data_IF_365937210056
#
_entry.id   IF_365937210056
#
_cell.length_a   1.000
_cell.length_b   1.000
_cell.length_c   1.000
_cell.angle_alpha   90.00
_cell.angle_beta   90.00
_cell.angle_gamma   90.00
#
_symmetry.space_group_name_H-M   'P 1'
#
loop_
_entity.id
_entity.type
_entity.pdbx_description
1 polymer ?
#
# COMPACT_ATOMS: atom_id res chain seq x y z
N UNK A 1 -16.81 0.71 -16.06
CA UNK A 1 -16.92 0.71 -16.24
C UNK A 1 -15.68 0.53 -15.96
N UNK A 2 -15.88 0.22 -16.37
CA UNK A 2 -15.89 -0.80 -16.19
C UNK A 2 -14.73 -0.76 -16.24
N UNK A 3 -14.52 -1.26 -16.45
CA UNK A 3 -14.19 -0.78 -16.51
C UNK A 3 -13.12 -1.32 -16.60
N UNK A 4 -13.06 -1.57 -16.06
CA UNK A 4 -12.59 -1.47 -15.59
C UNK A 4 -11.38 -1.34 -15.46
N UNK A 5 -11.91 -1.17 -15.56
CA UNK A 5 -10.55 -0.94 -15.23
C UNK A 5 -9.97 -1.25 -13.70
N UNK A 6 -8.70 -1.58 -14.18
CA UNK A 6 -8.01 -2.15 -12.68
C UNK A 6 -7.19 -0.87 -12.51
N UNK A 7 -7.20 -0.04 -12.03
CA UNK A 7 -7.11 1.68 -11.37
C UNK A 7 -5.83 1.35 -10.96
N UNK A 8 -5.07 0.64 -11.28
CA UNK A 8 -3.33 0.34 -10.84
C UNK A 8 -3.24 1.77 -10.37
N UNK A 9 -2.28 1.35 -9.24
CA UNK A 9 -1.31 2.38 -8.52
C UNK A 9 -1.79 2.67 -7.11
N UNK A 10 -1.03 3.95 -6.42
CA UNK A 10 -1.36 4.48 -5.36
C UNK A 10 -2.75 4.98 -5.14
N UNK A 11 -3.63 3.95 -4.11
CA UNK A 11 -4.86 4.59 -3.78
C UNK A 11 -4.76 5.23 -2.56
N UNK A 12 -3.55 5.19 -1.75
CA UNK A 12 -3.66 6.06 -0.36
C UNK A 12 -2.23 6.99 -0.26
N UNK A 13 -2.60 8.14 -0.49
CA UNK A 13 -1.14 8.96 -0.67
C UNK A 13 -0.51 9.01 1.03
N UNK A 14 0.66 9.53 1.33
CA UNK A 14 1.88 9.07 2.07
C UNK A 14 0.63 9.82 3.10
N UNK A 15 0.64 9.91 4.66
CA UNK A 15 0.67 11.13 5.63
C UNK A 15 -1.19 11.03 5.84
N UNK A 16 -1.79 10.34 5.52
CA UNK A 16 -3.34 9.42 5.52
C UNK A 16 -3.36 8.32 6.10
N UNK A 17 -4.37 8.82 7.22
CA UNK A 17 -5.01 7.63 8.00
C UNK A 17 -5.85 6.93 7.68
N UNK A 18 -5.34 5.37 7.68
CA UNK A 18 -6.35 4.38 7.73
C UNK A 18 -6.30 2.96 8.67
N UNK A 19 -7.57 2.69 8.62
CA UNK A 19 -8.03 1.37 9.19
C UNK A 19 -7.37 0.44 8.56
N UNK A 20 -7.15 -0.90 9.65
CA UNK A 20 -6.53 -2.21 8.95
C UNK A 20 -7.57 -2.87 8.23
N UNK A 21 -6.63 -3.22 6.87
CA UNK A 21 -7.74 -4.00 5.95
C UNK A 21 -7.62 -2.97 5.04
N UNK A 22 -7.87 -1.52 5.04
CA UNK A 22 -7.39 -0.43 3.58
C UNK A 22 -6.62 -0.86 2.55
N UNK A 23 -6.92 -0.69 1.32
CA UNK A 23 -6.09 -0.84 0.44
C UNK A 23 -5.25 0.47 0.57
N UNK A 24 -4.00 0.07 0.15
CA UNK A 24 -3.13 1.10 0.06
C UNK A 24 -2.64 0.74 -1.59
N UNK A 25 -1.90 0.21 -1.88
CA UNK A 25 -1.52 0.30 -3.91
C UNK A 25 -2.10 -1.45 -4.14
N UNK A 26 -2.59 -0.78 -5.63
CA UNK A 26 -2.92 -2.19 -6.27
C UNK A 26 -1.75 -1.44 -7.68
N UNK A 27 -1.16 -2.95 -8.10
CA UNK A 27 0.00 -3.24 -8.58
C UNK A 27 0.11 -4.83 -9.13
N UNK A 28 0.45 -4.77 -10.35
CA UNK A 28 0.81 -5.64 -11.08
C UNK A 28 2.59 -6.14 -10.75
N UNK A 29 2.73 -7.13 -10.05
CA UNK A 29 4.24 -7.26 -9.80
C UNK A 29 4.46 -6.02 -7.99
N UNK A 30 5.89 -6.48 -7.78
CA UNK A 30 6.03 -6.09 -6.33
C UNK A 30 6.67 -4.15 -6.75
N UNK A 31 5.95 -3.22 -7.77
CA UNK A 31 6.42 -2.25 -7.61
C UNK A 31 6.91 -1.68 -6.09
N UNK A 32 6.45 -1.67 -5.37
CA UNK A 32 6.28 -0.98 -4.12
C UNK A 32 6.13 -2.37 -3.27
N UNK A 33 6.78 -2.50 -2.31
CA UNK A 33 6.97 -3.48 -1.13
C UNK A 33 6.07 -3.51 0.22
N UNK A 34 5.76 -4.10 1.09
CA UNK A 34 5.06 -4.04 2.03
C UNK A 34 6.23 -3.43 3.14
N UNK A 35 6.11 -2.34 3.53
CA UNK A 35 7.36 -2.32 4.86
C UNK A 35 6.15 -3.01 6.14
N UNK A 36 6.33 -2.13 6.97
CA UNK A 36 5.99 -2.28 8.57
C UNK A 36 4.58 -2.10 8.73
N UNK A 37 3.60 -3.08 9.17
CA UNK A 37 2.16 -3.40 9.02
C UNK A 37 1.49 -3.11 8.52
N UNK A 38 2.06 -3.83 6.69
CA UNK A 38 1.49 -3.63 5.46
C UNK A 38 1.94 -5.55 4.81
N UNK A 39 0.54 -5.51 4.39
CA UNK A 39 0.82 -7.05 3.91
C UNK A 39 0.41 -6.78 2.31
N UNK A 40 0.68 -7.87 1.64
CA UNK A 40 0.98 -7.95 0.71
C UNK A 40 0.27 -9.34 -0.28
N UNK A 41 -1.43 -9.39 -1.37
CA UNK A 41 -1.87 -10.16 -1.24
C UNK A 41 -1.67 -10.68 -2.70
N UNK A 42 -2.24 -12.23 -3.03
CA UNK A 42 -1.37 -12.95 -4.15
C UNK A 42 -1.46 -11.73 -5.31
N UNK A 43 -2.23 -11.11 -5.58
CA UNK A 43 -2.18 -10.00 -6.41
C UNK A 43 -1.36 -8.54 -6.41
N UNK A 44 -0.83 -9.17 -5.50
CA UNK A 44 0.59 -7.66 -5.01
C UNK A 44 -0.45 -6.45 -4.60
N UNK A 45 -1.06 -6.63 -4.61
CA UNK A 45 -2.03 -5.97 -3.54
C UNK A 45 -1.69 -5.26 -2.47
N UNK A 46 -1.04 -4.17 -1.97
CA UNK A 46 -0.74 -3.71 -0.47
C UNK A 46 -1.75 -3.16 0.37
N UNK A 47 -2.05 -3.71 1.45
CA UNK A 47 -3.27 -3.69 2.08
C UNK A 47 -2.85 -2.94 3.79
N UNK A 48 -3.10 -2.11 4.42
CA UNK A 48 -2.74 -2.11 6.03
C UNK A 48 -2.69 -3.15 6.73
N UNK A 49 -2.02 -3.63 7.52
CA UNK A 49 -2.56 -4.55 9.00
C UNK A 49 -2.54 -4.25 10.06
N UNK A 50 -2.65 -3.16 10.29
CA UNK A 50 -2.91 -2.05 11.43
C UNK A 50 -3.52 -0.80 10.96
N UNK A 51 -4.20 0.17 12.12
CA UNK A 51 -4.53 1.06 12.18
C UNK A 51 -3.01 2.10 11.70
N UNK A 52 -3.73 3.34 11.44
CA UNK A 52 -2.36 4.57 11.37
C UNK A 52 -2.02 4.73 10.20
N UNK A 53 -1.00 5.82 10.00
CA UNK A 53 -0.56 6.84 9.03
C UNK A 53 0.19 6.21 7.95
N UNK A 54 -0.28 5.80 7.02
CA UNK A 54 0.58 5.38 5.56
C UNK A 54 2.04 6.28 5.51
N UNK A 55 2.99 5.99 5.31
CA UNK A 55 4.54 6.71 5.12
C UNK A 55 4.78 5.55 3.75
N UNK A 56 5.04 6.58 2.67
CA UNK A 56 5.89 5.62 1.70
C UNK A 56 7.51 6.22 1.93
N UNK A 57 8.11 5.10 2.34
CA UNK A 57 10.05 5.58 1.48
C UNK A 57 10.53 4.59 0.93
N UNK A 58 11.52 4.71 0.54
CA UNK A 58 12.67 4.37 -0.45
C UNK A 58 13.60 3.54 0.74
N UNK A 59 14.42 3.07 0.34
CA UNK A 59 15.41 1.98 0.77
C UNK A 59 16.06 1.20 -0.30
N UNK A 60 17.39 1.27 -0.22
CA UNK A 60 18.39 0.69 -1.08
C UNK A 60 17.23 0.49 -2.66
N UNK A 61 16.64 1.45 -3.02
CA UNK A 61 16.38 1.77 -4.78
C UNK A 61 15.08 0.91 -4.94
N UNK A 62 14.54 0.74 -3.44
CA UNK A 62 13.26 0.04 -3.27
C UNK A 62 12.48 0.59 -2.46
N UNK A 63 11.06 0.77 -3.35
CA UNK A 63 10.01 1.95 -2.64
C UNK A 63 9.06 0.99 -2.08
N UNK A 64 9.14 1.12 -0.55
CA UNK A 64 8.14 0.79 0.69
C UNK A 64 6.96 1.44 0.98
N UNK A 65 6.06 0.84 1.52
CA UNK A 65 4.39 1.59 2.26
C UNK A 65 4.79 1.09 3.51
N UNK A 66 4.54 1.67 4.48
CA UNK A 66 4.46 1.25 5.50
C UNK A 66 3.63 2.38 6.56
N UNK A 67 3.07 1.60 7.69
CA UNK A 67 2.00 2.28 8.20
C UNK A 67 2.55 2.01 10.22
N UNK A 68 2.26 3.52 10.07
CA UNK A 68 2.93 4.04 11.40
C UNK A 68 1.61 3.84 12.42
N UNK A 69 1.96 3.13 13.24
CA UNK A 69 0.91 3.13 14.41
C UNK A 69 0.41 4.65 15.10
N UNK A 70 -0.48 4.70 15.31
CA UNK A 70 -0.52 5.85 16.26
C UNK A 70 -0.74 5.80 17.70
#
# INVERSE_FOLDING_TARGET
RDSNPKYLGVKVYGGTEVSAGSILVRQRGTSIHPGNNVGCGKDYTLFAKADGVVTYHERKGRKLASIEAK
#
